data_IF_782171574110
#
_entry.id   IF_782171574110
#
_cell.length_a   1.000
_cell.length_b   1.000
_cell.length_c   1.000
_cell.angle_alpha   90.00
_cell.angle_beta   90.00
_cell.angle_gamma   90.00
#
_symmetry.space_group_name_H-M   'P 1'
#
loop_
_entity.id
_entity.type
_entity.pdbx_description
1 polymer ?
#
# COMPACT_ATOMS: atom_id res chain seq x y z
N UNK A 1 -0.01 -0.44 17.11
CA UNK A 1 -0.53 0.99 15.86
C UNK A 1 -0.78 2.66 17.34
N UNK A 2 -1.16 2.31 18.31
CA UNK A 2 -1.15 3.18 19.20
C UNK A 2 0.02 3.97 19.59
N UNK A 3 1.25 3.97 20.04
CA UNK A 3 2.48 4.10 19.90
C UNK A 3 2.78 4.85 18.56
N UNK A 4 2.97 4.42 17.70
CA UNK A 4 3.43 4.87 16.84
C UNK A 4 2.22 6.42 16.59
N UNK A 5 0.91 6.11 16.13
CA UNK A 5 0.54 7.56 15.98
C UNK A 5 0.18 8.56 17.53
N UNK A 6 0.96 8.41 18.94
CA UNK A 6 1.21 9.30 19.58
C UNK A 6 2.73 9.54 19.35
N UNK A 7 3.42 9.12 18.81
CA UNK A 7 5.10 9.64 18.25
C UNK A 7 4.53 10.58 17.47
N UNK A 8 3.61 10.49 16.26
CA UNK A 8 3.61 11.35 15.17
C UNK A 8 2.57 12.47 15.82
N UNK A 9 2.01 12.73 16.85
CA UNK A 9 1.49 13.23 17.70
C UNK A 9 0.27 13.38 17.89
N UNK A 10 -0.94 12.10 17.20
CA UNK A 10 -1.82 11.96 18.02
C UNK A 10 -1.91 11.68 19.08
N UNK A 11 -1.83 12.31 20.43
CA UNK A 11 -2.35 12.07 21.50
C UNK A 11 -3.25 12.38 22.50
N UNK A 12 -4.56 13.37 21.81
CA UNK A 12 -5.46 13.67 22.78
C UNK A 12 -6.61 12.36 22.47
N UNK A 13 -6.88 11.59 22.00
CA UNK A 13 -7.45 10.15 22.07
C UNK A 13 -7.32 9.54 23.25
N UNK A 14 -5.49 9.42 23.21
CA UNK A 14 -4.60 8.59 24.60
C UNK A 14 -4.89 9.17 25.63
N UNK A 15 -4.86 10.27 26.06
CA UNK A 15 -4.63 11.48 27.26
C UNK A 15 -5.64 12.43 27.05
N UNK A 16 -5.75 13.54 27.71
CA UNK A 16 -6.26 14.36 28.04
C UNK A 16 -7.69 15.13 27.99
N UNK A 17 -8.55 15.88 27.46
CA UNK A 17 -10.32 15.39 27.91
C UNK A 17 -10.60 14.51 27.34
N UNK A 18 -10.31 12.69 26.44
CA UNK A 18 -10.72 12.02 26.03
C UNK A 18 -11.23 11.96 25.17
N UNK A 19 -12.54 10.91 24.89
CA UNK A 19 -13.46 11.05 23.62
C UNK A 19 -14.86 11.45 23.88
N UNK A 20 -15.13 12.33 24.13
CA UNK A 20 -17.09 13.07 24.57
C UNK A 20 -17.62 12.39 24.33
N UNK A 21 -17.99 13.14 22.79
CA UNK A 21 -19.02 12.57 21.77
C UNK A 21 -19.23 10.99 21.75
N UNK A 22 -18.60 10.35 22.15
CA UNK A 22 -18.40 8.77 22.18
C UNK A 22 -19.27 7.66 23.05
N UNK A 23 -19.33 8.77 24.34
CA UNK A 23 -19.65 7.89 25.77
C UNK A 23 -20.64 9.15 26.36
N UNK A 24 -21.45 8.98 26.46
CA UNK A 24 -22.41 10.09 27.31
C UNK A 24 -22.15 9.71 28.58
N UNK A 25 -21.45 10.06 29.71
CA UNK A 25 -20.91 9.74 30.44
C UNK A 25 -19.79 10.87 31.17
N UNK A 26 -19.98 11.40 32.62
CA UNK A 26 -19.47 12.34 33.02
C UNK A 26 -18.18 11.71 33.44
N UNK A 27 -17.83 10.94 33.45
CA UNK A 27 -16.08 10.12 33.11
C UNK A 27 -15.59 9.84 32.25
N UNK A 28 -14.84 10.54 32.07
CA UNK A 28 -13.31 11.02 30.44
C UNK A 28 -13.11 9.45 30.16
N UNK A 29 -13.72 9.25 28.64
CA UNK A 29 -12.65 7.93 28.54
C UNK A 29 -12.02 8.38 27.17
N UNK A 30 -11.14 7.10 27.25
CA UNK A 30 -10.22 7.10 26.42
C UNK A 30 -9.53 5.82 25.51
N UNK A 31 -8.96 6.31 24.26
CA UNK A 31 -8.09 4.83 23.74
C UNK A 31 -7.24 4.18 24.60
N UNK A 32 -7.83 3.14 25.09
CA UNK A 32 -6.89 1.89 25.09
C UNK A 32 -5.82 1.69 24.35
N UNK A 33 -6.17 1.16 23.07
CA UNK A 33 -5.30 0.24 22.41
C UNK A 33 -6.14 0.10 20.45
N UNK A 34 -5.26 0.51 19.67
CA UNK A 34 -5.50 0.36 18.61
C UNK A 34 -4.85 -0.83 17.86
N UNK A 35 -5.50 -1.73 17.43
CA UNK A 35 -4.99 -3.05 16.60
C UNK A 35 -5.56 -2.91 15.33
N UNK A 36 -4.45 -3.01 14.10
CA UNK A 36 -4.99 -3.19 12.44
C UNK A 36 -3.82 -4.70 12.56
N UNK A 37 -4.47 -5.21 11.49
CA UNK A 37 -3.89 -6.45 10.99
C UNK A 37 -3.98 -6.53 9.24
N UNK A 38 -3.58 -6.54 8.51
CA UNK A 38 -3.32 -6.61 7.43
C UNK A 38 -2.12 -7.25 6.35
N UNK A 39 -2.94 -8.34 5.46
CA UNK A 39 -2.04 -9.39 5.00
C UNK A 39 -1.80 -8.81 3.70
N UNK A 40 -1.21 -9.29 2.83
CA UNK A 40 -0.77 -9.22 1.01
C UNK A 40 -0.05 -10.18 0.48
N UNK A 41 -0.81 -11.17 -0.43
CA UNK A 41 -0.12 -11.90 -1.08
C UNK A 41 -0.08 -11.83 -2.75
N UNK A 42 1.22 -11.60 -3.16
CA UNK A 42 1.07 -12.07 -4.33
C UNK A 42 1.77 -13.26 -5.15
N UNK A 43 1.14 -13.68 -5.78
CA UNK A 43 1.00 -15.03 -6.89
C UNK A 43 0.83 -14.25 -8.67
N UNK A 44 1.40 -15.54 -9.28
CA UNK A 44 0.62 -15.43 -10.64
C UNK A 44 -0.33 -14.84 -11.25
N UNK A 45 -1.74 -15.58 -10.09
CA UNK A 45 -2.91 -15.98 -9.88
C UNK A 45 -3.47 -14.51 -10.13
N UNK A 46 -3.00 -13.44 -9.32
CA UNK A 46 -3.70 -12.02 -8.73
C UNK A 46 -3.20 -11.51 -9.28
N UNK A 47 -2.42 -11.34 -10.65
CA UNK A 47 -2.33 -10.48 -11.64
C UNK A 47 -2.17 -10.73 -12.88
N UNK A 48 -2.16 -12.02 -13.11
CA UNK A 48 -2.23 -12.87 -14.07
C UNK A 48 -2.74 -12.27 -15.65
N UNK A 49 -2.32 -11.63 -16.43
CA UNK A 49 -2.83 -11.65 -18.08
C UNK A 49 -3.47 -10.23 -18.67
N UNK A 50 -3.53 -8.79 -17.60
CA UNK A 50 -4.25 -8.33 -18.38
C UNK A 50 -3.41 -7.35 -19.30
N UNK A 51 -2.10 -7.58 -19.42
CA UNK A 51 -1.18 -7.17 -20.97
C UNK A 51 -1.01 -8.22 -21.43
N UNK A 52 -1.59 -8.59 -22.22
CA UNK A 52 -1.14 -9.93 -23.56
C UNK A 52 -2.49 -9.20 -24.75
N UNK A 53 -1.88 -7.76 -25.07
CA UNK A 53 -2.41 -6.75 -25.98
C UNK A 53 -1.56 -5.68 -26.47
N UNK A 54 -0.40 -5.98 -27.27
CA UNK A 54 -0.46 -5.32 -28.41
C UNK A 54 0.71 -6.03 -29.51
N UNK A 55 -0.48 -6.19 -30.44
CA UNK A 55 -0.04 -6.76 -31.91
C UNK A 55 0.43 -5.35 -32.49
N UNK A 56 1.71 -5.11 -32.38
CA UNK A 56 1.79 -3.70 -32.66
C UNK A 56 1.54 -4.11 -34.69
N UNK A 57 0.81 -4.08 -35.39
CA UNK A 57 0.66 -3.92 -37.02
C UNK A 57 1.93 -2.98 -37.23
N UNK A 58 3.17 -3.54 -37.39
CA UNK A 58 3.77 -2.93 -38.31
C UNK A 58 4.06 -3.15 -39.52
N UNK A 59 3.41 -1.93 -40.26
CA UNK A 59 3.54 -1.99 -41.52
C UNK A 59 4.48 -0.33 -42.02
N UNK A 60 5.73 -0.51 -41.59
CA UNK A 60 6.17 0.62 -42.30
C UNK A 60 7.78 -0.28 -43.07
N UNK A 61 7.77 0.27 -43.58
CA UNK A 61 9.40 0.02 -45.29
C UNK A 61 10.61 0.93 -44.46
N UNK A 62 11.01 0.93 -43.23
CA UNK A 62 12.04 1.26 -42.67
C UNK A 62 12.89 0.51 -41.18
N UNK A 63 13.66 0.71 -41.16
CA UNK A 63 14.62 0.07 -39.86
C UNK A 63 14.14 0.96 -38.68
N UNK A 64 12.86 -0.12 -38.10
CA UNK A 64 12.52 -0.38 -36.36
C UNK A 64 13.50 0.07 -35.51
N UNK A 65 13.44 0.91 -35.08
CA UNK A 65 14.67 1.10 -33.47
C UNK A 65 13.54 1.36 -32.81
N UNK A 66 13.38 -0.31 -32.29
CA UNK A 66 12.74 -0.52 -30.62
C UNK A 66 13.77 -0.23 -30.09
N UNK A 67 13.20 0.36 -28.70
CA UNK A 67 13.73 0.61 -27.32
C UNK A 67 13.84 -0.69 -26.99
N UNK A 68 15.69 -1.00 -26.53
CA UNK A 68 15.91 -2.17 -25.87
C UNK A 68 14.83 -2.31 -24.86
N UNK A 69 14.19 -3.32 -24.58
CA UNK A 69 13.52 -3.60 -23.15
C UNK A 69 14.27 -3.27 -21.93
N UNK A 70 13.49 -2.80 -21.23
CA UNK A 70 13.79 -1.91 -20.25
C UNK A 70 13.49 -3.23 -19.12
N UNK A 71 14.77 -4.03 -17.90
CA UNK A 71 14.83 -4.85 -17.28
C UNK A 71 14.48 -4.71 -15.81
N UNK A 72 12.97 -5.26 -15.45
CA UNK A 72 12.88 -4.30 -14.33
C UNK A 72 12.92 -6.26 -13.01
N UNK A 73 14.35 -6.09 -12.41
CA UNK A 73 14.73 -6.51 -11.61
C UNK A 73 14.76 -6.57 -9.83
N UNK A 74 13.30 -7.46 -9.21
CA UNK A 74 13.32 -7.09 -7.70
C UNK A 74 13.85 -8.12 -7.07
N UNK A 75 15.17 -8.16 -6.99
CA UNK A 75 16.19 -9.22 -6.42
C UNK A 75 16.74 -8.77 -5.24
N UNK A 76 16.25 -7.49 -4.61
CA UNK A 76 16.90 -7.04 -3.34
C UNK A 76 15.32 -5.99 -2.77
N UNK A 77 15.80 -5.47 -1.86
CA UNK A 77 14.46 -5.04 -0.52
C UNK A 77 13.81 -3.66 -1.38
N UNK A 78 11.94 -3.93 -1.84
CA UNK A 78 11.26 -2.77 -2.46
C UNK A 78 10.52 -2.41 -2.03
N UNK A 79 10.20 -1.18 -2.14
CA UNK A 79 8.64 -0.69 -1.81
C UNK A 79 7.66 -1.06 -2.81
N UNK A 80 6.20 -1.30 -2.18
CA UNK A 80 5.23 -1.34 -2.60
C UNK A 80 4.13 -0.05 -2.24
N UNK A 81 3.22 -0.12 -3.33
CA UNK A 81 1.71 0.71 -2.71
C UNK A 81 0.73 0.09 -4.21
N UNK A 82 -0.55 -0.20 -3.14
CA UNK A 82 -1.47 -0.61 -3.62
C UNK A 82 -2.49 0.69 -3.88
N UNK A 83 -2.70 1.31 -4.96
CA UNK A 83 -4.03 2.42 -4.61
C UNK A 83 -4.82 1.86 -5.89
N UNK A 84 -6.09 2.87 -5.69
CA UNK A 84 -6.99 2.86 -6.73
C UNK A 84 -6.58 4.31 -7.01
N UNK A 85 -6.53 4.12 -8.42
CA UNK A 85 -6.06 5.41 -9.48
C UNK A 85 -6.89 7.08 -9.85
N UNK A 86 -8.24 6.64 -9.44
CA UNK A 86 -9.40 7.94 -10.16
C UNK A 86 -8.95 8.70 -8.80
N UNK A 87 -9.11 8.02 -7.84
CA UNK A 87 -9.23 8.98 -6.16
C UNK A 87 -7.54 9.00 -5.78
N UNK A 88 -7.11 8.02 -6.10
CA UNK A 88 -5.32 7.85 -5.48
C UNK A 88 -5.36 7.69 -3.91
N UNK A 89 -6.37 7.00 -3.55
CA UNK A 89 -6.66 6.56 -2.41
C UNK A 89 -5.32 5.53 -2.23
N UNK A 90 -4.86 5.85 -1.21
CA UNK A 90 -3.32 4.15 -0.45
C UNK A 90 -4.42 3.32 -0.07
N UNK A 91 -4.57 1.89 -0.86
CA UNK A 91 -5.14 0.77 0.41
C UNK A 91 -3.93 0.26 1.11
N UNK A 92 -3.05 0.22 0.61
CA UNK A 92 -1.77 -0.19 0.98
C UNK A 92 -0.24 -0.13 0.77
N UNK A 93 0.51 0.12 2.00
CA UNK A 93 1.75 0.32 1.64
C UNK A 93 2.66 -0.28 2.53
N UNK A 94 4.06 -1.08 2.04
CA UNK A 94 4.57 -1.71 2.50
C UNK A 94 6.12 -1.88 2.10
N UNK A 95 6.91 -3.04 2.40
CA UNK A 95 8.17 -2.81 2.45
C UNK A 95 8.33 -4.61 1.95
N UNK A 96 9.11 -5.19 1.22
CA UNK A 96 9.19 -6.21 1.33
C UNK A 96 11.11 -6.33 1.20
N UNK A 97 11.48 -6.81 2.60
CA UNK A 97 13.07 -7.33 2.99
C UNK A 97 13.39 -8.49 2.50
N UNK A 98 12.44 -9.41 2.71
CA UNK A 98 12.98 -10.91 2.22
C UNK A 98 11.27 -11.48 1.91
N UNK A 99 11.52 -11.86 1.00
CA UNK A 99 10.38 -12.72 0.16
C UNK A 99 10.27 -13.77 0.89
N UNK A 100 11.33 -14.91 1.26
CA UNK A 100 11.53 -15.81 1.29
C UNK A 100 11.02 -16.34 3.02
N UNK A 101 10.31 -15.15 4.19
CA UNK A 101 10.02 -15.16 5.10
C UNK A 101 8.84 -14.67 5.87
N UNK A 102 8.09 -14.54 4.12
CA UNK A 102 6.92 -14.05 4.69
C UNK A 102 5.45 -14.51 4.22
#
# INVERSE_FOLDING_TARGET
MSKALQQLGLVLPFAGVGVTEIVDTPEPYYVSKIFQKSFVEVNEEGTEAAAVTCASMYSFTGPVFEPAPLDFVADHPFLFVIRENVTGIVQFIGQVLNPAQT
#
